data_IF_178948413794
#
_entry.id   IF_178948413794
#
_cell.length_a   1.000
_cell.length_b   1.000
_cell.length_c   1.000
_cell.angle_alpha   90.00
_cell.angle_beta   90.00
_cell.angle_gamma   90.00
#
_symmetry.space_group_name_H-M   'P 1'
#
loop_
_entity.id
_entity.type
_entity.pdbx_description
1 polymer ?
#
# COMPACT_ATOMS: atom_id res chain seq x y z
N UNK A 1 -4.41 6.37 39.79
CA UNK A 1 -4.51 8.24 40.00
C UNK A 1 -5.80 8.60 40.61
N UNK A 2 -5.39 9.82 41.14
CA UNK A 2 -6.55 10.19 42.17
C UNK A 2 -7.55 11.36 41.42
N UNK A 3 -8.69 11.06 41.85
CA UNK A 3 -9.89 12.41 41.22
C UNK A 3 -8.92 14.14 41.40
N UNK A 4 -9.20 14.79 40.18
CA UNK A 4 -9.26 15.85 40.04
C UNK A 4 -10.48 17.06 40.31
N UNK A 5 -10.16 18.10 40.96
CA UNK A 5 -11.71 18.12 41.16
C UNK A 5 -11.89 19.54 40.46
N UNK A 6 -11.91 19.12 39.17
CA UNK A 6 -12.06 20.28 38.36
C UNK A 6 -13.45 21.10 38.17
N UNK A 7 -14.53 19.90 39.17
CA UNK A 7 -15.51 20.45 38.89
C UNK A 7 -16.46 21.48 40.12
N UNK A 8 -15.51 21.53 41.40
CA UNK A 8 -15.60 22.21 42.42
C UNK A 8 -15.88 23.56 42.04
N UNK A 9 -15.67 24.28 41.29
CA UNK A 9 -16.00 25.44 40.87
C UNK A 9 -16.16 25.75 39.52
N UNK A 10 -16.97 26.29 38.81
CA UNK A 10 -17.20 26.85 37.25
C UNK A 10 -15.96 27.70 36.56
N UNK A 11 -15.22 27.87 37.69
CA UNK A 11 -13.94 28.48 37.18
C UNK A 11 -13.14 27.46 36.51
N UNK A 12 -12.49 26.40 37.80
CA UNK A 12 -11.91 25.21 36.98
C UNK A 12 -12.35 24.34 35.85
N UNK A 13 -13.45 24.47 35.72
CA UNK A 13 -14.53 23.57 35.31
C UNK A 13 -14.23 24.30 33.66
N UNK A 14 -14.03 25.20 33.45
CA UNK A 14 -13.80 26.32 31.94
C UNK A 14 -12.35 26.20 31.63
N UNK A 15 -11.43 26.17 32.57
CA UNK A 15 -9.95 25.63 33.12
C UNK A 15 -9.78 24.83 32.99
N UNK A 16 -10.19 23.34 32.42
CA UNK A 16 -10.37 22.27 32.59
C UNK A 16 -9.39 21.70 31.13
N UNK A 17 -9.47 21.98 30.19
CA UNK A 17 -8.41 22.12 29.32
C UNK A 17 -7.10 22.71 29.10
N UNK A 18 -7.03 24.09 30.17
CA UNK A 18 -5.69 24.61 30.51
C UNK A 18 -4.90 24.08 31.27
N UNK A 19 -5.69 23.02 32.30
CA UNK A 19 -4.97 22.74 33.35
C UNK A 19 -4.45 21.31 33.77
N UNK A 20 -3.97 20.60 32.34
CA UNK A 20 -3.60 19.14 31.85
C UNK A 20 -4.60 18.62 30.98
N UNK A 21 -5.01 19.50 29.96
CA UNK A 21 -5.70 18.94 28.83
C UNK A 21 -4.78 19.77 27.61
N UNK A 22 -5.58 20.17 26.30
CA UNK A 22 -5.14 20.32 25.31
C UNK A 22 -5.19 21.86 25.19
N UNK A 23 -4.18 22.39 25.42
CA UNK A 23 -3.90 23.94 25.01
C UNK A 23 -2.65 24.80 25.86
N UNK A 24 -1.92 25.26 24.71
CA UNK A 24 -0.72 25.91 25.27
C UNK A 24 -1.01 26.82 26.57
N UNK A 25 -0.74 26.79 27.49
CA UNK A 25 -1.39 28.00 29.07
C UNK A 25 0.07 28.51 29.45
N UNK A 26 0.14 29.94 29.83
CA UNK A 26 0.54 30.61 30.69
C UNK A 26 -0.15 31.21 31.69
N UNK A 27 0.66 31.73 32.90
CA UNK A 27 -0.04 31.68 34.37
C UNK A 27 1.06 33.07 34.43
N UNK A 28 -0.07 34.14 34.65
CA UNK A 28 1.26 35.31 35.00
C UNK A 28 0.44 35.45 36.44
N UNK A 29 1.38 35.33 37.36
CA UNK A 29 1.65 35.87 39.23
C UNK A 29 1.58 37.52 39.01
N UNK A 30 0.23 37.76 39.61
CA UNK A 30 0.80 39.17 39.98
C UNK A 30 1.21 39.14 42.09
N UNK A 31 1.94 40.09 42.20
CA UNK A 31 2.33 39.95 43.54
C UNK A 31 2.76 41.45 44.12
N UNK A 32 2.97 41.67 45.42
CA UNK A 32 3.10 42.97 45.45
C UNK A 32 4.25 42.99 46.59
N UNK A 33 5.23 43.90 46.40
CA UNK A 33 6.73 43.55 47.04
C UNK A 33 6.50 44.13 48.72
N UNK A 34 5.89 44.59 48.69
CA UNK A 34 5.53 45.33 50.38
C UNK A 34 5.88 44.51 51.51
N UNK A 35 6.35 44.41 52.68
CA UNK A 35 6.08 44.01 53.89
C UNK A 35 4.92 43.57 54.10
N UNK A 36 3.96 44.44 54.07
CA UNK A 36 2.66 44.45 54.26
C UNK A 36 1.86 42.98 54.14
N UNK A 37 2.61 42.94 52.29
CA UNK A 37 2.04 41.89 51.71
C UNK A 37 2.72 40.36 51.32
N UNK A 38 3.49 40.17 52.39
CA UNK A 38 4.83 39.22 52.37
C UNK A 38 4.03 37.68 52.00
N UNK A 39 3.18 37.54 53.05
CA UNK A 39 2.69 36.38 53.78
C UNK A 39 1.66 36.09 52.19
N UNK A 40 0.91 36.94 51.46
CA UNK A 40 0.05 36.64 50.08
C UNK A 40 1.16 36.87 48.68
N UNK A 41 2.17 37.26 48.53
CA UNK A 41 3.26 37.16 47.74
C UNK A 41 3.71 35.47 47.94
N UNK A 42 4.18 35.35 49.35
CA UNK A 42 4.36 33.88 49.66
C UNK A 42 3.37 32.87 49.08
N UNK A 43 2.01 32.95 49.38
CA UNK A 43 1.42 32.24 48.84
C UNK A 43 1.03 31.79 47.39
N UNK A 44 1.44 33.49 46.96
CA UNK A 44 1.04 33.36 45.26
C UNK A 44 2.24 32.66 44.72
N UNK A 45 3.25 33.00 44.96
CA UNK A 45 4.62 32.43 44.85
C UNK A 45 4.89 30.67 44.71
N UNK A 46 4.22 30.10 45.84
CA UNK A 46 3.79 28.48 46.18
C UNK A 46 3.24 28.23 45.26
N UNK A 47 1.88 29.05 44.62
CA UNK A 47 1.12 28.89 43.59
C UNK A 47 1.74 28.52 42.21
N UNK A 48 2.41 29.38 42.17
CA UNK A 48 3.11 29.79 40.83
C UNK A 48 4.26 27.98 40.65
N UNK A 49 5.29 28.08 41.30
CA UNK A 49 6.14 27.00 42.01
C UNK A 49 5.18 25.85 41.72
N UNK A 50 3.96 25.14 42.36
CA UNK A 50 3.07 24.36 41.56
C UNK A 50 2.15 24.31 40.57
N UNK A 51 1.66 25.55 40.13
CA UNK A 51 1.33 25.63 38.58
C UNK A 51 2.14 25.06 37.41
N UNK A 52 3.78 25.66 37.86
CA UNK A 52 4.98 25.61 36.59
C UNK A 52 4.89 23.58 36.39
N UNK A 53 4.50 22.83 37.21
CA UNK A 53 5.08 21.27 37.26
C UNK A 53 3.37 20.78 36.73
N UNK A 54 2.52 21.80 36.04
CA UNK A 54 1.41 21.22 35.22
C UNK A 54 2.19 21.13 34.12
N UNK A 55 2.35 19.81 33.60
CA UNK A 55 1.95 19.62 32.05
C UNK A 55 0.89 19.31 31.04
N UNK A 56 0.79 20.25 29.95
CA UNK A 56 -0.10 20.10 29.03
C UNK A 56 0.17 19.31 28.13
N UNK A 57 -0.94 18.55 27.11
CA UNK A 57 -0.71 18.00 25.98
C UNK A 57 -1.14 18.90 24.89
N UNK A 58 -1.14 19.77 24.05
CA UNK A 58 -1.40 19.98 23.50
C UNK A 58 -0.88 19.71 21.83
N UNK A 59 -2.31 19.62 21.33
CA UNK A 59 -2.24 19.24 20.06
C UNK A 59 -3.09 19.67 19.56
N UNK A 60 -3.07 20.27 17.82
CA UNK A 60 -3.61 20.69 16.78
C UNK A 60 -4.78 20.20 16.73
N UNK A 61 -5.57 21.43 17.01
CA UNK A 61 -7.43 20.90 16.31
C UNK A 61 -7.28 21.28 14.86
N UNK A 62 -7.00 20.29 14.14
CA UNK A 62 -7.30 20.16 12.80
C UNK A 62 -9.04 19.73 12.36
N UNK A 63 -9.90 21.33 12.34
CA UNK A 63 -11.07 21.24 12.06
C UNK A 63 -11.29 20.80 10.65
N UNK A 64 -11.11 19.64 10.23
CA UNK A 64 -11.05 19.00 9.10
C UNK A 64 -12.80 18.94 8.98
N UNK A 65 -13.31 19.95 7.77
CA UNK A 65 -14.68 20.15 7.20
C UNK A 65 -14.37 18.49 6.55
N UNK A 66 -15.84 17.83 6.81
CA UNK A 66 -15.80 16.10 5.96
C UNK A 66 -15.32 16.94 4.87
N UNK A 67 -15.49 18.00 3.67
CA UNK A 67 -15.09 17.66 2.18
C UNK A 67 -13.39 17.36 2.42
N UNK A 68 -13.01 18.45 3.73
CA UNK A 68 -11.26 18.25 3.50
C UNK A 68 -10.62 17.09 3.85
N UNK A 69 -11.70 16.16 5.43
CA UNK A 69 -11.48 14.92 5.46
C UNK A 69 -10.94 14.18 4.03
N UNK A 70 -12.32 14.12 3.38
CA UNK A 70 -12.61 13.63 2.12
C UNK A 70 -11.58 13.62 0.83
N UNK A 71 -11.18 14.64 0.77
CA UNK A 71 -10.15 15.51 -0.03
C UNK A 71 -8.81 14.72 0.65
N UNK A 72 -8.15 14.93 1.82
CA UNK A 72 -7.29 14.47 2.18
C UNK A 72 -7.48 12.77 2.24
N UNK A 73 -7.86 11.63 2.59
CA UNK A 73 -8.64 10.32 1.95
C UNK A 73 -8.16 9.59 0.69
N UNK A 74 -9.11 10.75 -0.22
CA UNK A 74 -8.98 10.75 -1.55
C UNK A 74 -7.57 10.77 -2.16
N UNK A 75 -6.80 11.56 -1.52
CA UNK A 75 -5.47 11.48 -2.43
C UNK A 75 -4.57 10.33 -1.69
N UNK A 76 -5.02 9.76 -0.16
CA UNK A 76 -4.10 8.90 0.03
C UNK A 76 -4.36 7.39 -0.32
N UNK A 77 -5.23 7.56 -0.85
CA UNK A 77 -6.06 6.58 -1.87
C UNK A 77 -5.83 5.95 -2.79
N UNK A 78 -5.52 7.48 -3.33
CA UNK A 78 -4.71 7.42 -4.85
C UNK A 78 -3.58 7.56 -4.82
N UNK A 79 -2.47 7.80 -4.06
CA UNK A 79 -0.98 7.76 -3.79
C UNK A 79 -0.83 6.34 -3.83
N UNK A 80 -1.54 5.86 -2.49
CA UNK A 80 -1.33 4.07 -2.47
C UNK A 80 -1.77 3.15 -3.53
N UNK A 81 -3.04 3.84 -4.36
CA UNK A 81 -3.18 2.87 -5.38
C UNK A 81 -1.83 3.15 -6.73
N UNK A 82 -1.48 4.39 -6.73
CA UNK A 82 -0.32 4.30 -7.45
C UNK A 82 1.12 3.95 -7.36
N UNK A 83 1.35 3.52 -6.20
CA UNK A 83 2.38 3.11 -5.67
C UNK A 83 1.97 1.44 -5.78
N UNK A 84 0.86 0.57 -5.55
CA UNK A 84 0.58 -0.46 -5.94
C UNK A 84 0.72 -0.81 -7.48
N UNK A 85 0.42 0.11 -8.12
CA UNK A 85 0.38 -0.15 -9.75
C UNK A 85 1.26 -0.24 -10.78
N UNK A 86 2.24 0.58 -10.00
CA UNK A 86 3.55 0.85 -10.07
C UNK A 86 4.70 -0.54 -10.10
N UNK A 87 4.43 -1.04 -8.97
CA UNK A 87 5.00 -2.36 -8.90
C UNK A 87 4.55 -3.86 -9.76
N UNK A 88 2.92 -3.41 -9.80
CA UNK A 88 2.07 -4.62 -10.51
C UNK A 88 2.07 -4.56 -11.66
N UNK A 89 2.20 -3.09 -12.17
CA UNK A 89 2.69 -3.10 -14.04
C UNK A 89 3.72 -3.60 -14.48
N UNK A 90 5.01 -3.18 -14.44
CA UNK A 90 6.42 -3.44 -14.28
C UNK A 90 6.60 -4.93 -14.27
N UNK A 91 6.19 -5.42 -13.21
CA UNK A 91 6.09 -7.10 -12.94
C UNK A 91 5.47 -7.96 -13.99
N UNK A 92 4.22 -7.50 -14.24
CA UNK A 92 3.16 -8.42 -15.10
C UNK A 92 3.87 -7.89 -16.56
N UNK A 93 4.60 -6.91 -17.08
CA UNK A 93 4.89 -6.32 -18.72
C UNK A 93 5.81 -7.15 -18.68
N UNK A 94 7.05 -7.04 -18.09
CA UNK A 94 8.24 -8.41 -18.07
C UNK A 94 7.94 -9.72 -17.89
N UNK A 95 6.48 -10.40 -17.57
CA UNK A 95 6.35 -11.34 -17.48
C UNK A 95 5.76 -12.11 -18.75
N UNK A 96 4.55 -10.97 -19.68
CA UNK A 96 4.79 -11.19 -20.53
C UNK A 96 5.04 -11.40 -21.74
N UNK A 97 6.09 -10.13 -21.72
CA UNK A 97 7.19 -10.52 -22.48
C UNK A 97 7.59 -11.62 -22.76
N UNK A 98 8.32 -12.12 -21.45
CA UNK A 98 8.93 -12.95 -21.05
C UNK A 98 8.18 -14.41 -21.89
N UNK A 99 7.01 -14.54 -21.21
CA UNK A 99 6.17 -15.92 -22.07
C UNK A 99 5.81 -15.62 -23.49
N UNK A 100 5.57 -14.38 -23.94
CA UNK A 100 5.79 -14.53 -25.62
C UNK A 100 7.56 -14.50 -26.59
N UNK A 101 8.50 -14.39 -25.88
CA UNK A 101 9.72 -14.86 -26.23
C UNK A 101 10.18 -16.45 -25.86
N UNK A 102 9.42 -16.90 -24.92
CA UNK A 102 10.08 -18.64 -24.93
C UNK A 102 8.72 -19.26 -25.58
N UNK A 103 7.57 -18.52 -25.83
CA UNK A 103 6.59 -19.11 -26.80
C UNK A 103 7.30 -18.96 -28.08
N UNK A 104 7.82 -18.08 -28.80
CA UNK A 104 8.53 -17.92 -29.96
C UNK A 104 9.94 -18.56 -30.14
N UNK A 105 10.38 -18.81 -29.25
CA UNK A 105 11.24 -19.78 -29.53
C UNK A 105 11.20 -21.44 -29.44
N UNK A 106 9.75 -21.46 -29.16
CA UNK A 106 9.38 -23.10 -28.67
C UNK A 106 8.94 -22.85 -30.19
N UNK A 107 7.99 -22.10 -31.17
CA UNK A 107 7.51 -22.33 -32.48
C UNK A 107 8.87 -22.22 -33.34
N UNK A 108 9.91 -21.79 -32.86
CA UNK A 108 11.34 -22.24 -34.29
C UNK A 108 11.82 -23.64 -33.64
N UNK A 109 11.75 -23.62 -32.55
CA UNK A 109 12.81 -25.22 -32.65
C UNK A 109 11.35 -26.26 -32.80
N UNK A 110 10.18 -26.12 -32.95
CA UNK A 110 9.12 -26.90 -33.80
C UNK A 110 9.36 -27.20 -34.84
N UNK A 111 9.00 -26.04 -35.89
CA UNK A 111 9.37 -26.01 -37.30
C UNK A 111 10.74 -26.25 -37.45
N UNK A 112 12.33 -26.46 -37.00
CA UNK A 112 13.12 -26.68 -37.36
C UNK A 112 13.05 -28.22 -37.01
N UNK A 113 12.36 -28.70 -35.88
CA UNK A 113 12.11 -30.33 -35.84
C UNK A 113 11.75 -30.71 -37.45
N UNK A 114 10.39 -30.36 -37.92
CA UNK A 114 9.52 -30.57 -38.80
C UNK A 114 10.82 -30.11 -40.23
N UNK A 115 11.42 -29.45 -40.13
CA UNK A 115 12.29 -30.01 -41.70
C UNK A 115 12.92 -30.72 -41.18
N UNK A 116 13.75 -30.91 -40.12
CA UNK A 116 14.33 -32.36 -40.17
C UNK A 116 13.92 -33.70 -39.55
N UNK A 117 12.70 -33.66 -39.59
CA UNK A 117 11.95 -34.79 -39.88
C UNK A 117 11.66 -34.98 -41.39
N UNK A 118 11.46 -33.74 -42.01
CA UNK A 118 11.31 -33.85 -43.78
C UNK A 118 12.61 -34.44 -44.16
N UNK A 119 13.55 -33.94 -44.24
CA UNK A 119 14.48 -34.39 -44.66
C UNK A 119 14.85 -35.71 -44.67
N UNK A 120 14.55 -36.02 -43.06
CA UNK A 120 14.60 -37.91 -42.57
C UNK A 120 13.82 -38.67 -43.87
N UNK A 121 12.78 -37.99 -44.27
CA UNK A 121 11.31 -39.01 -44.64
C UNK A 121 11.97 -38.97 -46.34
N UNK A 122 12.49 -37.77 -46.89
CA UNK A 122 13.18 -37.86 -48.07
C UNK A 122 14.33 -38.70 -48.41
N UNK A 123 15.23 -38.71 -47.21
CA UNK A 123 16.33 -39.64 -47.60
C UNK A 123 15.88 -41.26 -47.32
N UNK A 124 14.46 -41.56 -46.34
CA UNK A 124 14.05 -42.66 -46.26
C UNK A 124 13.15 -43.13 -47.48
N UNK A 125 12.79 -42.34 -48.39
CA UNK A 125 12.13 -42.50 -49.91
C UNK A 125 12.62 -42.52 -50.79
N UNK A 126 14.12 -42.06 -50.71
CA UNK A 126 15.07 -42.25 -51.69
C UNK A 126 16.17 -43.51 -51.69
N UNK A 127 16.14 -44.00 -50.48
CA UNK A 127 16.33 -45.51 -49.91
C UNK A 127 15.34 -46.21 -50.93
N UNK A 128 13.94 -46.23 -50.23
CA UNK A 128 13.20 -47.70 -50.76
C UNK A 128 12.88 -46.87 -52.45
N UNK A 129 13.13 -46.33 -52.76
CA UNK A 129 13.31 -46.17 -54.44
C UNK A 129 14.24 -46.92 -54.71
N UNK A 130 15.59 -46.47 -54.44
CA UNK A 130 16.43 -47.37 -54.77
C UNK A 130 16.23 -49.06 -54.65
N UNK A 131 15.85 -49.46 -53.31
CA UNK A 131 15.86 -50.97 -52.82
C UNK A 131 14.78 -51.38 -54.35
N UNK A 132 13.51 -50.81 -54.28
CA UNK A 132 12.40 -51.09 -55.09
C UNK A 132 12.68 -51.28 -56.89
N UNK A 133 14.02 -50.37 -57.01
CA UNK A 133 14.71 -50.52 -58.50
C UNK A 133 15.48 -51.74 -58.39
N UNK A 134 16.24 -51.95 -57.63
CA UNK A 134 17.20 -53.14 -57.18
C UNK A 134 16.11 -54.34 -57.45
N UNK A 135 14.94 -54.60 -56.56
CA UNK A 135 13.83 -55.76 -56.73
C UNK A 135 13.69 -55.87 -58.22
N UNK A 136 13.52 -54.10 -58.69
CA UNK A 136 12.66 -55.18 -59.97
C UNK A 136 13.51 -55.31 -61.26
N UNK A 137 14.82 -55.19 -60.73
CA UNK A 137 15.75 -55.47 -61.58
C UNK A 137 16.42 -57.24 -61.48
N UNK A 138 15.77 -57.98 -60.01
CA UNK A 138 15.42 -59.04 -60.01
C UNK A 138 14.38 -59.72 -60.71
N UNK A 139 13.35 -59.11 -60.54
CA UNK A 139 12.38 -59.95 -60.86
C UNK A 139 11.97 -60.25 -62.31
N UNK A 140 12.60 -58.54 -63.20
CA UNK A 140 12.30 -58.61 -64.86
C UNK A 140 13.38 -59.63 -66.04
N UNK A 141 13.00 -60.88 -65.08
CA UNK A 141 13.13 -62.35 -65.85
C UNK A 141 11.78 -62.97 -66.01
N UNK A 142 10.64 -62.54 -65.31
CA UNK A 142 8.99 -63.35 -66.13
C UNK A 142 8.45 -61.99 -66.46
N UNK A 143 7.59 -62.51 -67.33
CA UNK A 143 6.38 -61.31 -67.70
C UNK A 143 5.80 -60.04 -67.56
N UNK A 144 6.15 -59.41 -68.61
CA UNK A 144 4.81 -59.03 -70.08
C UNK A 144 3.61 -58.25 -69.42
N UNK A 145 2.87 -57.16 -70.20
CA UNK A 145 2.34 -56.84 -71.13
C UNK A 145 0.85 -56.44 -69.77
N UNK A 146 0.94 -55.18 -69.53
CA UNK A 146 -0.64 -54.43 -70.19
C UNK A 146 -1.31 -53.12 -70.44
N UNK A 147 -1.86 -52.23 -70.75
CA UNK A 147 -2.12 -50.92 -71.18
C UNK A 147 -3.05 -50.60 -70.90
N UNK A 148 -3.41 -49.47 -69.74
CA UNK A 148 -5.01 -48.36 -70.49
C UNK A 148 -4.36 -47.18 -70.01
N UNK A 149 -4.82 -46.15 -70.32
CA UNK A 149 -4.94 -44.43 -70.12
C UNK A 149 -5.89 -44.22 -69.52
N UNK A 150 -5.14 -42.79 -69.10
CA UNK A 150 -6.63 -41.46 -68.98
C UNK A 150 -5.86 -40.25 -68.19
N UNK A 151 -6.26 -39.35 -69.02
CA UNK A 151 -5.85 -38.36 -68.56
C UNK A 151 -6.42 -36.71 -68.60
N UNK A 152 -6.39 -35.81 -67.85
CA UNK A 152 -7.50 -34.81 -67.38
C UNK A 152 -6.62 -33.41 -67.40
N UNK A 153 -7.15 -32.04 -67.14
CA UNK A 153 -6.56 -31.03 -67.51
C UNK A 153 -7.50 -29.71 -66.73
N UNK A 154 -6.60 -29.27 -65.78
CA UNK A 154 -6.94 -27.97 -65.49
C UNK A 154 -8.25 -27.19 -65.81
N UNK A 155 -8.74 -26.66 -64.48
CA UNK A 155 -8.09 -24.86 -64.05
C UNK A 155 -8.32 -24.58 -63.06
N UNK A 156 -7.91 -22.99 -63.03
CA UNK A 156 -8.01 -22.17 -61.63
C UNK A 156 -9.80 -22.24 -61.46
N UNK A 157 -10.11 -21.36 -60.11
CA UNK A 157 -10.93 -20.29 -60.28
C UNK A 157 -10.45 -19.26 -59.07
N UNK A 158 -10.96 -18.28 -59.04
CA UNK A 158 -10.36 -17.00 -58.00
C UNK A 158 -11.34 -15.83 -58.41
N UNK A 159 -12.08 -15.79 -56.59
CA UNK A 159 -12.59 -14.66 -56.30
C UNK A 159 -12.34 -14.55 -55.26
N UNK A 160 -12.78 -12.81 -54.95
CA UNK A 160 -12.35 -11.54 -54.21
C UNK A 160 -12.97 -10.55 -53.97
N UNK A 161 -13.35 -9.58 -53.47
CA UNK A 161 -14.15 -8.14 -53.19
C UNK A 161 -15.20 -8.26 -52.79
N UNK A 162 -16.29 -7.36 -52.79
CA UNK A 162 -15.83 -6.16 -52.19
C UNK A 162 -16.23 -4.95 -51.05
N UNK A 163 -15.78 -4.15 -50.66
CA UNK A 163 -16.04 -2.97 -49.67
C UNK A 163 -17.27 -2.36 -49.74
N UNK A 164 -18.28 -1.73 -48.93
CA UNK A 164 -17.94 -0.21 -48.73
C UNK A 164 -18.36 0.92 -47.62
N UNK A 165 -17.76 2.25 -47.17
CA UNK A 165 -18.90 3.30 -47.31
C UNK A 165 -19.01 3.55 -45.55
N UNK A 166 -19.35 4.46 -45.02
CA UNK A 166 -19.26 5.37 -43.67
C UNK A 166 -19.93 6.84 -44.04
N UNK A 167 -20.64 7.05 -42.60
CA UNK A 167 -20.91 8.53 -41.99
C UNK A 167 -22.18 8.89 -43.22
N UNK A 168 -22.75 9.80 -42.45
CA UNK A 168 -22.32 10.88 -41.10
C UNK A 168 -23.20 11.16 -39.96
N UNK A 169 -22.77 12.23 -38.59
CA UNK A 169 -23.57 12.35 -37.70
C UNK A 169 -24.85 13.20 -38.07
N UNK A 170 -25.04 13.59 -36.72
CA UNK A 170 -25.99 14.70 -36.41
C UNK A 170 -27.05 14.62 -35.78
N UNK A 171 -27.49 15.17 -34.62
CA UNK A 171 -28.66 15.47 -33.92
C UNK A 171 -28.52 16.94 -33.05
N UNK A 172 -29.40 17.64 -32.88
CA UNK A 172 -29.16 18.78 -31.96
C UNK A 172 -30.91 19.03 -31.70
N UNK A 173 -31.12 19.99 -30.28
CA UNK A 173 -32.40 20.14 -30.54
C UNK A 173 -32.33 21.06 -29.18
N UNK A 174 -33.04 21.91 -29.36
CA UNK A 174 -32.83 23.48 -28.97
C UNK A 174 -33.98 23.77 -27.66
N UNK A 175 -33.40 24.75 -26.64
CA UNK A 175 -34.20 25.80 -25.75
C UNK A 175 -35.03 26.25 -26.58
N UNK A 176 -36.40 27.09 -26.08
CA UNK A 176 -36.48 27.93 -25.01
C UNK A 176 -37.62 28.21 -24.64
N UNK A 177 -38.65 28.67 -23.86
CA UNK A 177 -38.55 29.71 -23.51
C UNK A 177 -39.81 30.64 -22.10
N UNK A 178 -39.36 31.32 -21.26
CA UNK A 178 -40.30 32.72 -20.81
C UNK A 178 -41.84 31.88 -20.07
N UNK A 179 -42.46 32.97 -19.18
CA UNK A 179 -42.11 34.09 -18.57
C UNK A 179 -42.70 33.79 -16.93
N UNK A 180 -42.04 34.52 -16.10
CA UNK A 180 -42.11 36.44 -15.62
C UNK A 180 -43.47 36.47 -15.19
N UNK A 181 -44.33 36.96 -14.39
CA UNK A 181 -43.43 37.39 -12.75
C UNK A 181 -44.92 37.24 -11.58
N UNK A 182 -44.49 37.52 -10.12
CA UNK A 182 -44.30 38.84 -9.78
C UNK A 182 -44.51 38.22 -8.03
N UNK A 183 -43.67 39.36 -6.99
CA UNK A 183 -44.66 39.94 -5.51
C UNK A 183 -44.63 39.42 -4.45
N UNK A 184 -44.09 39.59 -3.65
CA UNK A 184 -44.15 39.19 -1.87
C UNK A 184 -43.37 38.19 -1.21
N UNK A 185 -42.29 38.83 -0.87
CA UNK A 185 -41.53 38.25 0.72
C UNK A 185 -42.27 38.33 2.02
N UNK A 186 -41.81 37.94 2.70
CA UNK A 186 -41.49 38.46 3.57
C UNK A 186 -39.91 37.18 4.32
N UNK A 187 -38.62 38.26 4.42
CA UNK A 187 -37.87 37.63 5.92
C UNK A 187 -37.32 36.05 6.01
N UNK A 188 -36.49 35.66 5.55
CA UNK A 188 -36.01 34.38 6.43
C UNK A 188 -35.01 34.23 7.39
N UNK A 189 -35.76 33.38 8.39
CA UNK A 189 -34.73 33.40 10.07
C UNK A 189 -33.23 32.52 9.67
N UNK A 190 -32.69 32.82 8.85
CA UNK A 190 -31.24 32.00 9.40
C UNK A 190 -29.49 32.46 8.67
N UNK A 191 -29.11 33.47 9.69
CA UNK A 191 -27.72 34.03 9.61
C UNK A 191 -26.93 32.59 10.51
N UNK A 192 -26.66 31.89 8.74
CA UNK A 192 -25.99 30.44 9.20
C UNK A 192 -25.23 30.63 8.01
N UNK A 193 -24.33 31.81 6.98
CA UNK A 193 -23.56 31.59 6.13
C UNK A 193 -22.90 32.60 5.83
N UNK A 194 -22.12 32.76 5.14
CA UNK A 194 -20.83 34.05 4.66
C UNK A 194 -20.41 35.07 5.23
N UNK A 195 -19.44 33.88 6.25
CA UNK A 195 -18.24 34.55 6.32
C UNK A 195 -17.03 34.41 5.33
N UNK A 196 -16.81 35.55 4.69
CA UNK A 196 -16.12 35.86 3.19
C UNK A 196 -14.86 35.90 3.31
N UNK A 197 -14.46 34.09 2.88
CA UNK A 197 -12.81 34.03 2.49
C UNK A 197 -11.79 34.88 2.03
N UNK A 198 -12.48 35.46 1.02
CA UNK A 198 -11.89 36.00 -0.17
C UNK A 198 -11.41 37.41 0.34
N UNK A 199 -11.92 38.37 1.41
CA UNK A 199 -11.91 39.39 2.01
C UNK A 199 -10.89 39.40 2.35
N UNK A 200 -9.86 38.50 3.55
CA UNK A 200 -8.82 38.56 4.27
C UNK A 200 -8.01 38.42 3.42
N UNK A 201 -7.95 37.91 2.34
CA UNK A 201 -6.54 37.53 1.38
C UNK A 201 -6.74 39.05 0.51
N UNK A 202 -7.30 39.38 0.16
CA UNK A 202 -7.73 40.59 -0.41
C UNK A 202 -7.08 41.87 0.11
N UNK A 203 -7.50 41.86 1.29
CA UNK A 203 -7.10 43.19 2.39
C UNK A 203 -5.32 42.63 2.22
N UNK A 204 -4.50 41.78 2.57
CA UNK A 204 -3.46 41.35 2.83
C UNK A 204 -2.39 41.61 2.01
N UNK A 205 -2.68 41.54 0.39
CA UNK A 205 -1.81 41.65 -1.02
C UNK A 205 -0.91 40.81 -0.87
N UNK A 206 -0.94 39.22 -0.85
CA UNK A 206 0.33 38.24 -1.06
C UNK A 206 1.23 38.58 -0.04
N UNK A 207 1.47 39.43 0.92
CA UNK A 207 2.54 38.89 1.81
C UNK A 207 2.07 37.99 2.77
N UNK A 208 3.02 37.18 2.72
CA UNK A 208 2.69 35.46 3.68
C UNK A 208 3.93 36.32 4.59
N UNK A 209 3.25 36.29 5.92
CA UNK A 209 4.38 36.63 7.33
C UNK A 209 5.15 35.25 7.29
N UNK A 210 6.31 35.16 7.30
CA UNK A 210 7.27 34.22 7.86
C UNK A 210 7.27 34.17 9.55
N UNK A 211 7.06 32.91 10.35
CA UNK A 211 6.61 32.88 10.92
C UNK A 211 7.80 32.80 11.87
N UNK A 212 9.10 32.29 11.23
CA UNK A 212 10.63 32.09 11.80
C UNK A 212 11.34 34.02 12.13
N UNK A 213 10.68 34.52 11.74
CA UNK A 213 10.57 36.07 11.94
C UNK A 213 10.35 36.93 12.68
N UNK A 214 9.30 35.38 13.78
CA UNK A 214 9.08 35.97 15.29
C UNK A 214 10.05 35.66 16.19
N UNK A 215 11.42 36.13 16.23
CA UNK A 215 11.91 36.53 16.97
C UNK A 215 11.79 37.22 18.03
N UNK A 216 11.35 36.51 19.52
CA UNK A 216 11.31 37.03 20.84
C UNK A 216 12.06 38.19 21.29
N UNK A 217 12.12 39.29 21.03
CA UNK A 217 12.57 41.02 21.32
C UNK A 217 12.64 40.81 22.86
N UNK A 218 14.14 40.39 22.81
CA UNK A 218 13.86 41.02 24.69
C UNK A 218 14.02 42.40 25.09
N UNK A 219 13.83 42.92 26.68
CA UNK A 219 12.90 43.72 26.80
C UNK A 219 13.14 45.00 26.72
N UNK A 220 13.52 45.79 25.60
CA UNK A 220 13.62 47.03 24.83
C UNK A 220 12.80 47.90 25.47
N UNK A 221 12.98 48.76 27.02
CA UNK A 221 11.83 49.51 27.42
C UNK A 221 11.51 51.06 26.73
N UNK A 222 10.33 51.31 26.15
CA UNK A 222 9.97 52.29 25.27
C UNK A 222 10.53 53.63 26.49
N UNK A 223 11.38 54.94 25.44
CA UNK A 223 11.64 56.08 26.71
C UNK A 223 9.98 56.91 26.27
N UNK A 224 9.52 57.84 27.39
CA UNK A 224 8.29 58.76 27.26
C UNK A 224 8.99 59.70 26.41
N UNK A 225 7.98 60.06 25.81
CA UNK A 225 7.92 61.32 25.20
C UNK A 225 7.72 62.78 26.15
N UNK A 226 8.03 63.97 25.84
CA UNK A 226 8.62 65.11 26.87
C UNK A 226 6.95 65.88 26.81
N UNK A 227 6.44 66.07 27.99
CA UNK A 227 5.95 67.50 29.17
C UNK A 227 6.33 67.54 29.98
N UNK A 228 6.03 68.78 30.53
CA UNK A 228 7.41 69.53 31.74
C UNK A 228 6.00 69.01 33.18
N UNK A 229 6.98 68.67 34.18
CA UNK A 229 6.99 69.19 35.41
C UNK A 229 8.10 69.11 36.58
N UNK A 230 8.82 70.10 36.87
CA UNK A 230 9.77 70.28 38.04
C UNK A 230 9.55 68.88 39.02
N UNK A 231 10.80 68.36 39.15
CA UNK A 231 11.23 67.81 40.65
C UNK A 231 12.87 67.36 40.44
N UNK A 232 13.51 67.88 41.10
CA UNK A 232 14.89 67.53 41.33
C UNK A 232 15.16 66.76 42.77
N UNK A 233 15.28 65.26 42.32
CA UNK A 233 16.17 64.16 42.83
C UNK A 233 17.23 63.71 42.06
N UNK A 234 18.88 64.13 42.46
CA UNK A 234 19.66 63.04 41.89
C UNK A 234 20.27 61.79 42.99
N UNK A 235 20.31 61.07 41.56
CA UNK A 235 21.15 59.22 42.16
C UNK A 235 20.80 58.96 40.60
N UNK A 236 22.11 59.37 39.68
CA UNK A 236 23.00 58.76 38.88
C UNK A 236 23.58 57.20 39.55
N UNK A 237 23.36 56.24 39.25
CA UNK A 237 23.99 54.99 39.73
C UNK A 237 25.37 55.01 38.96
N UNK A 238 26.47 54.66 40.25
CA UNK A 238 27.89 54.91 39.84
C UNK A 238 28.44 54.06 38.46
N UNK A 239 28.90 54.29 37.66
CA UNK A 239 29.19 53.73 36.65
C UNK A 239 30.11 52.22 36.76
N UNK A 240 30.75 52.58 37.96
CA UNK A 240 31.30 50.88 38.18
C UNK A 240 30.33 49.94 38.68
N UNK A 241 29.08 50.39 39.08
CA UNK A 241 27.77 49.10 39.47
C UNK A 241 27.37 49.55 38.38
N UNK A 242 27.11 50.10 37.70
CA UNK A 242 26.44 49.55 35.85
C UNK A 242 27.35 48.48 35.42
N UNK A 243 28.78 48.48 35.76
CA UNK A 243 29.27 48.22 34.86
C UNK A 243 29.76 46.21 35.25
N UNK A 244 29.49 46.49 36.46
CA UNK A 244 29.52 45.09 37.57
C UNK A 244 28.27 44.45 37.22
N UNK A 245 27.42 45.02 36.80
CA UNK A 245 25.93 44.50 36.97
C UNK A 245 26.05 43.65 35.53
N UNK A 246 26.47 44.02 34.44
CA UNK A 246 26.62 43.90 33.07
C UNK A 246 27.65 42.62 33.10
N UNK A 247 28.26 42.56 33.56
CA UNK A 247 29.85 41.56 33.76
C UNK A 247 29.25 40.77 34.79
N UNK A 248 28.48 40.48 35.67
CA UNK A 248 27.47 39.38 36.42
C UNK A 248 26.48 39.03 35.59
N UNK A 249 26.05 39.72 34.42
CA UNK A 249 25.08 39.23 33.64
C UNK A 249 25.41 38.34 32.58
N UNK A 250 26.42 39.00 31.28
CA UNK A 250 27.40 38.28 30.59
C UNK A 250 28.57 37.12 30.86
N UNK A 251 28.75 37.11 32.21
CA UNK A 251 29.05 35.67 32.95
C UNK A 251 28.02 34.80 33.06
N UNK A 252 26.70 35.18 33.76
CA UNK A 252 25.74 34.36 33.86
C UNK A 252 25.62 33.58 32.48
N UNK A 253 25.49 34.65 31.53
CA UNK A 253 24.70 34.11 30.29
C UNK A 253 25.82 33.54 29.02
N UNK A 254 27.13 33.38 29.62
CA UNK A 254 28.20 32.74 29.05
C UNK A 254 27.98 31.26 29.62
N UNK A 255 27.77 31.19 30.92
CA UNK A 255 27.75 29.82 31.56
C UNK A 255 26.07 29.75 31.12
N UNK A 256 24.94 30.08 31.18
CA UNK A 256 24.17 29.20 30.55
C UNK A 256 24.26 28.87 29.03
N UNK A 257 25.12 29.43 28.13
CA UNK A 257 25.44 29.01 27.19
C UNK A 257 26.16 27.84 27.00
N UNK A 258 26.91 27.54 27.72
CA UNK A 258 27.99 26.82 28.27
C UNK A 258 27.37 25.43 28.06
N UNK A 259 25.90 25.84 29.58
CA UNK A 259 25.48 24.47 29.83
C UNK A 259 24.63 24.09 28.86
N UNK A 260 24.26 24.63 27.95
CA UNK A 260 23.17 24.71 26.87
C UNK A 260 24.06 23.75 26.14
N UNK A 261 25.29 24.25 25.87
CA UNK A 261 26.27 23.28 24.68
C UNK A 261 26.57 21.75 24.98
N UNK A 262 26.50 21.66 26.28
CA UNK A 262 26.76 20.57 27.23
C UNK A 262 25.58 19.79 27.01
N UNK A 263 24.46 20.22 27.32
CA UNK A 263 23.41 19.27 27.38
C UNK A 263 23.02 18.90 25.62
N UNK A 264 23.16 19.90 24.52
CA UNK A 264 23.21 19.60 23.41
C UNK A 264 24.29 18.23 22.41
N UNK A 265 25.63 18.21 23.39
CA UNK A 265 26.70 17.39 22.98
C UNK A 265 26.26 15.90 23.81
N UNK A 266 25.31 16.24 24.90
CA UNK A 266 24.44 14.79 25.16
C UNK A 266 23.53 13.95 24.67
N UNK A 267 22.65 14.89 24.01
CA UNK A 267 21.47 14.50 23.21
C UNK A 267 22.09 14.41 21.87
N UNK A 268 23.12 14.52 21.12
CA UNK A 268 23.85 14.20 20.03
C UNK A 268 24.23 12.84 20.31
N UNK A 269 25.36 12.60 21.42
CA UNK A 269 25.66 10.95 21.87
C UNK A 269 24.17 10.27 22.06
N UNK A 270 23.41 10.52 22.65
CA UNK A 270 21.95 9.53 22.72
C UNK A 270 20.95 9.15 21.39
N UNK A 271 21.30 10.29 20.36
CA UNK A 271 21.26 10.68 19.36
C UNK A 271 21.90 9.04 18.13
N UNK A 272 23.09 9.25 18.44
CA UNK A 272 23.68 8.35 17.67
C UNK A 272 24.08 6.82 18.56
N UNK A 273 23.76 6.49 19.74
CA UNK A 273 23.44 5.84 20.19
C UNK A 273 22.12 5.11 19.49
N UNK A 274 21.30 5.37 19.88
CA UNK A 274 19.81 5.42 19.32
C UNK A 274 19.36 4.63 17.88
N UNK A 275 20.23 5.49 17.08
CA UNK A 275 20.52 5.32 15.62
C UNK A 275 21.35 3.81 15.32
N UNK A 276 22.55 3.61 16.28
CA UNK A 276 23.39 2.07 16.28
C UNK A 276 22.12 1.31 16.69
N UNK A 277 21.58 1.70 18.04
CA UNK A 277 20.44 0.28 18.26
C UNK A 277 19.69 -0.21 16.94
N UNK A 278 19.08 1.50 16.24
CA UNK A 278 18.14 1.21 15.41
C UNK A 278 18.49 0.13 13.97
N UNK A 279 19.66 0.52 14.12
CA UNK A 279 20.60 -0.01 12.81
C UNK A 279 20.43 -2.03 13.17
N UNK A 280 21.45 -1.89 14.42
CA UNK A 280 20.91 -4.07 14.93
C UNK A 280 19.72 -4.06 15.03
N UNK A 281 18.93 -3.31 15.32
CA UNK A 281 17.34 -4.24 15.65
C UNK A 281 17.03 -4.07 13.74
N UNK A 282 17.28 -3.50 13.25
CA UNK A 282 16.91 -3.73 11.69
C UNK A 282 17.42 -4.93 11.13
N UNK A 283 18.82 -5.15 11.69
CA UNK A 283 19.74 -6.35 11.13
C UNK A 283 19.16 -7.41 11.71
N UNK A 284 18.82 -7.58 13.33
CA UNK A 284 18.12 -8.61 13.49
C UNK A 284 16.63 -8.94 13.25
N UNK A 285 16.10 -8.08 12.63
CA UNK A 285 14.60 -8.21 12.01
C UNK A 285 14.97 -8.64 10.82
N UNK A 286 15.99 -8.31 10.15
CA UNK A 286 16.03 -8.76 8.61
C UNK A 286 16.67 -10.26 8.46
N UNK A 287 17.40 -11.12 9.05
CA UNK A 287 18.04 -12.12 9.48
C UNK A 287 17.10 -12.85 10.26
N UNK A 288 15.79 -12.57 10.90
CA UNK A 288 15.18 -13.15 11.34
C UNK A 288 13.96 -13.33 10.68
N UNK A 289 13.62 -12.54 9.38
CA UNK A 289 12.80 -12.88 8.53
C UNK A 289 13.38 -13.99 7.24
N UNK A 290 14.60 -13.70 7.08
CA UNK A 290 15.32 -14.59 6.14
C UNK A 290 15.58 -16.01 6.58
N UNK A 291 15.48 -16.02 8.02
CA UNK A 291 15.39 -17.40 8.54
C UNK A 291 13.97 -17.77 8.49
N UNK A 292 12.63 -17.19 8.95
CA UNK A 292 11.33 -18.08 8.97
C UNK A 292 11.10 -17.83 7.32
N UNK A 293 11.58 -17.12 6.66
CA UNK A 293 11.25 -17.57 5.10
C UNK A 293 11.84 -18.82 4.66
N UNK A 294 12.72 -19.26 4.84
CA UNK A 294 13.97 -20.60 4.56
C UNK A 294 12.96 -21.68 5.56
N UNK A 295 12.68 -21.58 6.95
CA UNK A 295 11.97 -22.56 7.06
C UNK A 295 10.45 -22.62 6.65
N UNK A 296 9.62 -22.36 5.96
CA UNK A 296 8.29 -22.00 4.96
C UNK A 296 9.06 -22.53 3.50
N UNK A 297 10.39 -21.79 3.17
CA UNK A 297 10.88 -22.78 1.99
C UNK A 297 11.05 -24.16 1.94
N UNK A 298 11.17 -24.59 3.19
CA UNK A 298 11.12 -26.37 3.59
C UNK A 298 10.39 -26.74 3.77
N UNK A 299 9.60 -26.53 4.80
CA UNK A 299 8.01 -26.73 4.82
C UNK A 299 7.20 -26.85 3.67
N UNK A 300 7.23 -26.10 2.93
CA UNK A 300 6.58 -26.29 1.10
C UNK A 300 6.79 -27.17 0.20
N UNK A 301 8.23 -27.37 0.46
CA UNK A 301 9.03 -28.74 0.15
C UNK A 301 8.37 -29.65 0.82
N UNK A 302 8.50 -30.19 1.60
CA UNK A 302 7.92 -31.44 2.21
C UNK A 302 6.61 -31.27 2.10
N UNK A 303 5.64 -30.67 2.24
CA UNK A 303 4.02 -30.48 1.99
C UNK A 303 4.15 -31.05 0.50
N UNK A 304 5.09 -30.38 -0.60
CA UNK A 304 5.04 -31.04 -1.97
C UNK A 304 5.15 -32.41 -2.17
N UNK A 305 6.04 -32.67 -1.59
CA UNK A 305 6.57 -34.54 -1.83
C UNK A 305 5.82 -35.14 -1.10
N UNK A 306 4.67 -35.02 -0.09
CA UNK A 306 3.48 -35.71 0.38
C UNK A 306 2.40 -35.47 -0.38
N UNK A 307 2.71 -34.38 -1.31
CA UNK A 307 1.27 -34.16 -2.05
C UNK A 307 1.65 -35.25 -3.12
N UNK A 308 2.65 -35.48 -3.69
CA UNK A 308 3.52 -36.49 -4.78
C UNK A 308 3.00 -37.64 -4.62
N UNK A 309 3.22 -38.20 -3.27
CA UNK A 309 2.97 -39.61 -2.25
C UNK A 309 2.07 -39.85 -2.21
N UNK A 310 0.64 -39.39 -1.78
CA UNK A 310 -0.22 -39.04 -1.49
C UNK A 310 -1.52 -39.22 -2.94
N UNK A 311 -0.75 -38.64 -4.31
CA UNK A 311 -1.28 -39.01 -5.27
C UNK A 311 -0.48 -40.06 -5.82
N UNK A 312 0.37 -40.43 -5.95
CA UNK A 312 0.83 -42.24 -6.09
C UNK A 312 -0.23 -43.18 -5.38
N UNK A 313 -0.45 -43.13 -4.05
CA UNK A 313 -0.72 -43.84 -3.30
C UNK A 313 -2.45 -44.02 -3.41
N UNK A 314 -2.82 -42.59 -4.06
CA UNK A 314 -4.58 -42.48 -4.86
C UNK A 314 -4.83 -43.36 -5.86
N UNK A 315 -4.10 -43.56 -6.87
CA UNK A 315 -2.91 -44.05 -7.98
C UNK A 315 -3.58 -45.87 -7.90
N UNK A 316 -2.57 -45.73 -6.84
CA UNK A 316 -2.41 -47.68 -6.26
C UNK A 316 -3.78 -48.09 -5.42
N UNK A 317 -4.32 -47.11 -4.92
CA UNK A 317 -5.72 -47.42 -4.61
C UNK A 317 -7.13 -47.91 -5.59
N UNK A 318 -6.74 -47.05 -6.60
CA UNK A 318 -7.26 -47.04 -7.97
C UNK A 318 -7.07 -48.13 -8.98
N UNK A 319 -5.87 -48.65 -8.95
CA UNK A 319 -5.96 -49.76 -9.20
C UNK A 319 -5.68 -51.34 -8.80
N UNK A 320 -5.95 -51.03 -7.43
CA UNK A 320 -6.22 -52.48 -6.58
C UNK A 320 -7.61 -52.34 -6.70
N UNK A 321 -8.73 -51.47 -6.34
CA UNK A 321 -10.15 -51.37 -5.98
C UNK A 321 -10.63 -52.29 -7.71
N UNK A 322 -10.13 -51.60 -9.14
CA UNK A 322 -10.37 -52.56 -10.52
C UNK A 322 -9.41 -53.52 -10.51
N UNK A 323 -8.68 -54.12 -10.02
CA UNK A 323 -8.53 -55.70 -10.20
C UNK A 323 -9.25 -56.15 -9.07
N UNK A 324 -9.90 -55.79 -7.68
CA UNK A 324 -10.60 -56.55 -6.71
C UNK A 324 -11.95 -56.99 -7.54
N UNK A 325 -12.36 -55.65 -8.44
CA UNK A 325 -13.86 -55.51 -8.93
C UNK A 325 -13.48 -56.94 -10.03
N UNK A 326 -12.30 -56.57 -10.82
CA UNK A 326 -12.39 -57.92 -12.25
C UNK A 326 -12.65 -58.98 -11.22
N UNK A 327 -11.68 -59.33 -10.51
CA UNK A 327 -11.49 -60.77 -9.57
C UNK A 327 -12.91 -61.34 -8.91
N UNK A 328 -13.66 -60.41 -8.27
CA UNK A 328 -14.98 -60.35 -7.76
C UNK A 328 -15.96 -61.10 -8.90
N UNK A 329 -16.16 -59.94 -9.96
CA UNK A 329 -16.73 -60.78 -11.25
C UNK A 329 -16.52 -61.95 -12.18
N UNK A 330 -15.15 -62.42 -11.84
CA UNK A 330 -14.46 -63.81 -12.14
C UNK A 330 -15.03 -64.48 -11.10
N UNK A 331 -15.33 -64.35 -9.28
CA UNK A 331 -15.33 -65.47 -8.74
C UNK A 331 -17.13 -65.33 -8.84
N UNK A 332 -17.95 -64.60 -9.14
CA UNK A 332 -19.39 -64.53 -9.48
C UNK A 332 -19.62 -65.51 -10.33
N UNK A 333 -18.93 -65.38 -11.57
CA UNK A 333 -19.18 -65.77 -12.77
C UNK A 333 -18.66 -67.32 -12.51
N UNK A 334 -17.80 -67.68 -12.09
CA UNK A 334 -17.51 -68.96 -11.60
C UNK A 334 -18.23 -69.76 -10.74
N UNK A 335 -19.36 -69.22 -10.04
CA UNK A 335 -20.45 -69.44 -9.00
C UNK A 335 -21.47 -69.50 -9.75
N UNK A 336 -21.96 -69.03 -10.57
CA UNK A 336 -22.92 -68.68 -11.38
C UNK A 336 -22.58 -70.02 -12.35
N UNK A 337 -21.86 -70.26 -12.61
CA UNK A 337 -21.56 -71.29 -13.82
C UNK A 337 -21.43 -73.14 -12.82
N UNK A 338 -21.28 -72.69 -11.54
CA UNK A 338 -20.99 -74.06 -10.86
C UNK A 338 -22.53 -74.26 -10.29
N UNK A 339 -22.91 -73.23 -10.05
CA UNK A 339 -24.55 -73.56 -9.72
C UNK A 339 -25.51 -73.84 -10.85
N UNK A 340 -25.06 -73.17 -11.84
CA UNK A 340 -25.66 -73.93 -13.15
C UNK A 340 -25.45 -75.38 -13.47
N UNK A 341 -24.58 -75.96 -13.47
CA UNK A 341 -24.34 -77.02 -13.67
C UNK A 341 -24.91 -78.20 -12.40
N UNK A 342 -25.14 -77.88 -11.24
CA UNK A 342 -25.22 -78.81 -9.97
C UNK A 342 -27.08 -78.54 -10.16
N UNK A 343 -27.28 -77.69 -10.86
CA UNK A 343 -29.07 -77.58 -11.16
C UNK A 343 -29.29 -78.48 -12.14
N UNK A 344 -28.55 -78.33 -13.04
CA UNK A 344 -28.72 -79.25 -14.50
C UNK A 344 -28.18 -80.56 -13.95
N UNK A 345 -27.53 -81.26 -13.38
CA UNK A 345 -27.28 -82.50 -12.68
C UNK A 345 -28.04 -83.12 -11.68
N UNK A 346 -28.76 -82.01 -11.02
CA UNK A 346 -30.16 -82.83 -10.17
C UNK A 346 -31.38 -82.75 -10.90
N UNK A 347 -31.66 -81.93 -11.97
CA UNK A 347 -32.52 -81.78 -12.91
C UNK A 347 -32.35 -83.25 -14.10
N UNK A 348 -31.42 -83.86 -14.33
CA UNK A 348 -30.99 -84.72 -15.36
C UNK A 348 -31.49 -86.67 -14.23
N UNK A 349 -31.20 -85.96 -12.64
CA UNK A 349 -31.16 -87.19 -11.78
C UNK A 349 -32.94 -87.09 -11.77
N UNK A 350 -33.81 -86.18 -12.02
CA UNK A 350 -34.81 -86.28 -11.20
C UNK A 350 -35.70 -86.91 -12.76
N UNK A 351 -35.25 -87.00 -13.75
CA UNK A 351 -36.01 -87.41 -15.40
C UNK A 351 -35.53 -88.79 -15.64
N UNK A 352 -34.63 -89.64 -14.93
CA UNK A 352 -34.78 -91.20 -14.76
C UNK A 352 -36.27 -91.92 -13.79
N UNK A 353 -36.88 -92.87 -14.58
CA UNK A 353 -37.98 -93.41 -13.94
C UNK A 353 -37.72 -94.15 -12.80
#
# INVERSE_FOLDING_TARGET
RGHIPYRDSKLTRILQSALGGNAKTSIICTAAPEEIHIEETRGTLQFASRAKCVSNCAQVNEILTDAALLKRQKLEIEELRKKLQGSHSEDLEQLILKQRNDMHKSELERDRLAMELEEERRLRETLEHRLAKQKMSQNHNNTDISVEQFADSSQLDVLKTPDSKRTPDGFVASRSHYLKDAEFCPIPENLGSVADEDLWMQLNKGCITDLDMLEMTSDFKCPPSPEDTTAVVPLEEPIDVRCLRLETACSSDRQQLEDSKARCTTLEKELELLKEENSSLRQELSKSKHDTDHEKEGLLKELETEKYKMEELKQDIRLFRQAFSQRQGHLTSLYTKSKAIVENCKASRVALP
#
